data_IF_844446369927
#
_entry.id   IF_844446369927
#
_cell.length_a   1.000
_cell.length_b   1.000
_cell.length_c   1.000
_cell.angle_alpha   90.00
_cell.angle_beta   90.00
_cell.angle_gamma   90.00
#
_symmetry.space_group_name_H-M   'P 1'
#
loop_
_entity.id
_entity.type
_entity.pdbx_description
1 polymer ?
#
# COMPACT_ATOMS: atom_id res chain seq x y z
N UNK A 1 11.62 8.01 20.06
CA UNK A 1 11.66 7.41 19.21
C UNK A 1 10.10 6.97 19.17
N UNK A 2 9.82 6.10 20.68
CA UNK A 2 8.72 5.53 20.80
C UNK A 2 7.30 6.56 20.87
N UNK A 3 7.24 8.24 21.16
CA UNK A 3 6.49 9.40 21.32
C UNK A 3 5.92 9.03 19.34
N UNK A 4 5.90 8.54 18.30
CA UNK A 4 5.42 8.81 17.22
C UNK A 4 4.19 7.67 16.76
N UNK A 5 4.70 6.78 17.46
CA UNK A 5 3.60 5.67 17.19
C UNK A 5 2.93 4.90 17.82
N UNK A 6 1.55 4.75 18.15
CA UNK A 6 0.75 4.24 18.77
C UNK A 6 0.42 2.80 19.46
N UNK A 7 2.12 2.57 19.48
CA UNK A 7 1.92 0.77 19.48
C UNK A 7 2.63 0.73 20.63
N UNK A 8 1.95 -0.42 21.69
CA UNK A 8 1.53 -0.07 23.03
C UNK A 8 2.35 -1.51 23.72
N UNK A 9 3.49 -2.18 22.19
CA UNK A 9 4.04 -3.23 22.47
C UNK A 9 5.00 -3.73 21.48
N UNK A 10 6.04 -3.61 22.05
CA UNK A 10 7.33 -4.29 21.27
C UNK A 10 6.87 -5.02 19.79
N UNK A 11 6.32 -6.02 20.34
CA UNK A 11 5.82 -7.11 19.67
C UNK A 11 4.70 -6.92 18.72
N UNK A 12 3.87 -5.93 18.58
CA UNK A 12 2.69 -5.41 17.51
C UNK A 12 3.75 -4.32 16.42
N UNK A 13 5.06 -4.15 17.18
CA UNK A 13 5.86 -3.28 15.87
C UNK A 13 6.46 -4.72 14.47
N UNK A 14 6.98 -5.52 15.32
CA UNK A 14 7.49 -6.59 14.70
C UNK A 14 6.21 -7.15 13.61
N UNK A 15 4.60 -7.60 14.28
CA UNK A 15 3.95 -7.92 13.05
C UNK A 15 3.85 -6.67 12.15
N UNK A 16 3.74 -5.44 12.60
CA UNK A 16 3.76 -4.30 11.53
C UNK A 16 4.64 -4.27 10.37
N UNK A 17 5.95 -5.09 11.10
CA UNK A 17 7.26 -4.86 9.65
C UNK A 17 6.52 -6.21 8.99
N UNK A 18 6.39 -6.90 9.30
CA UNK A 18 6.08 -8.16 8.83
C UNK A 18 5.13 -7.85 7.99
N UNK A 19 3.86 -7.64 8.24
CA UNK A 19 2.97 -7.01 7.34
C UNK A 19 3.45 -6.13 6.27
N UNK A 20 4.30 -4.91 6.32
CA UNK A 20 4.77 -4.36 5.43
C UNK A 20 5.51 -5.08 4.68
N UNK A 21 6.54 -5.87 5.16
CA UNK A 21 6.98 -6.51 4.20
C UNK A 21 6.24 -7.22 2.85
N UNK A 22 5.38 -8.39 3.89
CA UNK A 22 4.43 -9.36 2.87
C UNK A 22 3.77 -8.43 1.73
N UNK A 23 2.88 -7.06 2.29
CA UNK A 23 2.05 -6.13 1.60
C UNK A 23 2.61 -5.59 0.36
N UNK A 24 4.37 -4.96 0.57
CA UNK A 24 4.90 -4.66 -0.40
C UNK A 24 5.70 -5.48 -1.06
N UNK A 25 5.91 -6.14 -1.24
CA UNK A 25 6.28 -7.56 -1.74
C UNK A 25 4.82 -8.21 -2.70
N UNK A 26 3.69 -8.23 -2.19
CA UNK A 26 2.36 -8.66 -2.97
C UNK A 26 2.28 -7.48 -3.99
N UNK A 27 2.35 -6.08 -3.64
CA UNK A 27 1.19 -4.80 -4.15
C UNK A 27 2.47 -5.28 -5.75
N UNK A 28 3.68 -5.66 -5.08
CA UNK A 28 4.25 -5.41 -6.66
C UNK A 28 4.27 -6.36 -7.86
N UNK A 29 4.01 -7.53 -6.82
CA UNK A 29 3.55 -9.01 -7.68
C UNK A 29 2.09 -9.11 -8.34
N UNK A 30 1.30 -8.26 -7.59
CA UNK A 30 -0.18 -8.29 -8.32
C UNK A 30 -0.38 -6.84 -9.60
N UNK A 31 0.90 -5.89 -9.75
CA UNK A 31 0.70 -4.66 -10.24
C UNK A 31 1.26 -5.68 -11.86
N UNK A 32 1.90 -6.43 -12.28
CA UNK A 32 2.70 -6.75 -13.32
C UNK A 32 1.73 -7.89 -14.36
N UNK A 33 0.88 -8.16 -13.44
CA UNK A 33 -0.99 -9.30 -13.98
C UNK A 33 -1.53 -8.34 -14.48
N UNK A 34 -1.82 -7.02 -13.55
CA UNK A 34 -3.15 -5.93 -14.16
C UNK A 34 -2.48 -5.45 -15.10
N UNK A 35 -1.11 -5.11 -15.39
CA UNK A 35 -0.84 -4.05 -16.54
C UNK A 35 -0.94 -5.14 -17.69
N UNK A 36 -0.12 -5.98 -17.77
CA UNK A 36 -0.41 -7.35 -18.76
C UNK A 36 -2.16 -7.30 -19.19
N UNK A 37 -2.80 -7.40 -18.34
CA UNK A 37 -4.19 -7.59 -18.68
C UNK A 37 -4.86 -6.56 -19.04
N UNK A 38 -4.35 -4.89 -19.02
CA UNK A 38 -4.84 -3.86 -19.23
C UNK A 38 -4.25 -3.90 -20.55
N UNK A 39 -3.28 -4.84 -21.47
CA UNK A 39 -3.25 -4.59 -22.63
C UNK A 39 -1.85 -3.82 -22.79
N UNK A 40 -1.47 -3.43 -21.27
CA UNK A 40 -0.17 -2.42 -21.99
C UNK A 40 1.24 -3.09 -21.85
N UNK A 41 1.80 -3.22 -22.98
CA UNK A 41 2.90 -4.15 -23.40
C UNK A 41 4.07 -2.82 -23.76
N UNK A 42 5.24 -2.59 -23.34
CA UNK A 42 6.30 -2.15 -23.16
C UNK A 42 6.83 -1.66 -24.47
N UNK A 43 6.10 -2.23 -25.26
CA UNK A 43 6.01 -1.44 -26.74
C UNK A 43 5.15 -0.98 -27.20
N UNK A 44 3.68 -0.59 -26.87
CA UNK A 44 2.85 -0.10 -26.94
C UNK A 44 2.73 1.41 -26.31
N UNK A 45 3.81 1.61 -24.98
CA UNK A 45 3.45 2.50 -24.60
C UNK A 45 4.85 3.04 -24.20
N UNK A 46 5.43 4.35 -24.12
CA UNK A 46 6.12 5.12 -23.76
C UNK A 46 6.50 4.36 -22.05
N UNK A 47 8.46 4.07 -21.98
CA UNK A 47 8.63 3.20 -20.70
C UNK A 47 8.13 3.72 -19.41
N UNK A 48 8.53 5.40 -19.52
CA UNK A 48 8.29 6.28 -18.50
C UNK A 48 6.62 6.00 -18.34
N UNK A 49 6.14 6.32 -18.74
CA UNK A 49 4.54 6.34 -18.64
C UNK A 49 3.96 4.76 -18.08
N UNK A 50 4.43 3.91 -18.89
CA UNK A 50 4.64 2.59 -18.11
C UNK A 50 5.14 2.11 -16.75
N UNK A 51 5.85 2.53 -15.92
CA UNK A 51 6.35 2.67 -15.04
C UNK A 51 5.36 3.65 -13.95
N UNK A 52 4.79 5.05 -14.03
CA UNK A 52 4.12 5.83 -13.63
C UNK A 52 2.77 5.16 -13.36
N UNK A 53 2.21 4.05 -14.79
CA UNK A 53 0.87 3.45 -14.38
C UNK A 53 1.34 2.31 -13.38
N UNK A 54 2.24 1.85 -13.91
CA UNK A 54 2.31 0.36 -12.70
C UNK A 54 2.77 0.74 -11.01
N UNK A 55 3.71 1.94 -10.93
CA UNK A 55 3.27 2.73 -9.65
C UNK A 55 2.21 2.88 -9.18
N UNK A 56 1.21 3.76 -9.51
CA UNK A 56 0.02 3.77 -9.44
C UNK A 56 -0.97 2.90 -9.03
N UNK A 57 -0.86 1.74 -10.04
CA UNK A 57 -1.59 0.24 -9.98
C UNK A 57 -1.18 0.06 -8.55
N UNK A 58 0.18 -0.22 -8.65
CA UNK A 58 0.47 -1.28 -7.13
C UNK A 58 0.51 -0.24 -6.01
N UNK A 59 0.32 0.70 -5.92
CA UNK A 59 -0.17 1.50 -4.81
C UNK A 59 -1.45 1.71 -4.67
N UNK A 60 -2.27 1.81 -5.25
CA UNK A 60 -3.80 1.11 -5.49
C UNK A 60 -3.89 -0.06 -4.38
N UNK A 61 -3.16 -1.42 -5.17
CA UNK A 61 -3.39 -2.60 -4.18
C UNK A 61 -3.06 -2.53 -3.04
N UNK A 62 -1.98 -1.72 -2.92
CA UNK A 62 -0.64 -1.42 -1.40
C UNK A 62 -2.03 -1.06 -0.37
N UNK A 63 -2.51 0.15 -1.04
CA UNK A 63 -3.65 0.12 0.14
C UNK A 63 -4.52 -1.02 0.65
N UNK A 64 -5.56 -1.65 -0.30
CA UNK A 64 -6.05 -2.13 -0.14
C UNK A 64 -5.88 -3.77 0.90
N UNK A 65 -4.37 -3.93 0.29
CA UNK A 65 -3.59 -5.11 1.20
C UNK A 65 -3.62 -4.73 2.68
N UNK A 66 -2.84 -3.54 2.74
CA UNK A 66 -2.69 -2.84 4.06
C UNK A 66 -4.06 -3.13 5.12
N UNK A 67 -5.19 -2.17 4.83
CA UNK A 67 -6.35 -2.48 5.49
C UNK A 67 -7.02 -4.16 5.64
N UNK A 68 -6.40 -4.74 4.82
CA UNK A 68 -7.24 -6.65 4.43
C UNK A 68 -6.25 -6.95 5.84
N UNK A 69 -4.82 -6.72 6.06
CA UNK A 69 -3.75 -7.21 6.69
C UNK A 69 -4.11 -7.04 8.08
N UNK A 70 -4.20 -5.48 8.25
CA UNK A 70 -4.37 -4.58 9.12
C UNK A 70 -5.90 -5.36 10.28
N UNK A 71 -6.93 -5.72 9.49
CA UNK A 71 -7.82 -6.53 9.45
C UNK A 71 -7.87 -7.69 9.95
N UNK A 72 -6.89 -8.77 9.45
CA UNK A 72 -6.46 -9.78 9.81
C UNK A 72 -5.41 -9.87 11.23
N UNK A 73 -4.55 -9.56 11.28
CA UNK A 73 -4.02 -9.07 12.47
C UNK A 73 -4.34 -8.34 13.79
N UNK A 74 -5.52 -7.90 13.70
CA UNK A 74 -6.61 -7.04 14.99
C UNK A 74 -6.11 -5.94 15.16
N UNK A 75 -5.24 -5.28 14.30
CA UNK A 75 -4.21 -3.68 14.03
C UNK A 75 -5.44 -2.76 13.24
N UNK A 76 -6.55 -3.22 12.74
CA UNK A 76 -6.87 -2.12 11.28
C UNK A 76 -6.86 -0.68 12.01
N UNK A 77 -7.36 -0.43 12.97
CA UNK A 77 -7.16 1.08 13.53
C UNK A 77 -5.98 1.39 13.44
N UNK A 78 -4.93 1.34 13.40
CA UNK A 78 -3.27 1.46 13.43
C UNK A 78 -2.97 1.61 12.04
N UNK A 79 -3.94 0.83 11.19
CA UNK A 79 -3.32 0.39 9.37
C UNK A 79 -4.41 1.62 8.84
N UNK A 80 -5.22 1.52 8.91
CA UNK A 80 -6.48 2.58 9.02
C UNK A 80 -5.60 4.39 8.65
N UNK A 81 -5.31 4.41 10.18
CA UNK A 81 -4.77 5.98 10.40
C UNK A 81 -3.14 5.95 9.61
N UNK A 82 -2.53 5.12 9.21
CA UNK A 82 -1.65 5.24 8.34
C UNK A 82 -2.28 5.29 7.47
N UNK A 83 -2.99 4.56 6.71
CA UNK A 83 -3.79 4.49 4.83
C UNK A 83 -3.95 6.13 4.71
N UNK A 84 -4.90 6.71 6.02
CA UNK A 84 -5.69 7.86 5.82
C UNK A 84 -4.44 8.99 6.03
N UNK A 85 -3.04 8.77 6.20
CA UNK A 85 -2.20 9.76 6.96
C UNK A 85 -1.30 9.75 5.54
N UNK A 86 -1.13 8.70 4.49
CA UNK A 86 -1.10 8.18 3.37
C UNK A 86 -1.34 9.07 2.27
N UNK A 87 -2.74 8.66 2.30
CA UNK A 87 -3.67 9.43 1.24
C UNK A 87 -4.32 10.70 1.28
N UNK A 88 -4.10 11.05 2.49
CA UNK A 88 -4.01 12.88 3.31
C UNK A 88 -2.81 13.38 2.28
N UNK A 89 -1.41 13.02 2.41
CA UNK A 89 -0.21 13.22 1.23
C UNK A 89 -0.30 13.21 -0.26
N UNK A 90 -1.03 12.14 -0.65
CA UNK A 90 -1.22 12.24 -2.40
C UNK A 90 -2.36 12.75 -2.58
N UNK A 91 -3.18 14.16 -1.84
CA UNK A 91 -4.14 15.21 -1.96
C UNK A 91 -5.26 14.77 -1.91
N UNK A 92 -5.91 13.43 -1.85
CA UNK A 92 -6.89 12.67 -1.48
C UNK A 92 -7.69 12.99 -0.11
N UNK A 93 -7.01 14.51 0.41
CA UNK A 93 -7.73 15.16 1.49
C UNK A 93 -9.44 15.08 1.37
N UNK A 94 -9.98 14.83 0.37
CA UNK A 94 -11.44 15.05 0.45
C UNK A 94 -12.51 14.01 0.67
N UNK A 95 -11.38 12.89 0.50
CA UNK A 95 -11.80 11.63 0.49
C UNK A 95 -12.20 10.61 2.04
N UNK A 96 -11.42 11.34 2.97
CA UNK A 96 -10.88 10.52 4.19
C UNK A 96 -10.88 10.99 5.42
N UNK A 97 -11.84 12.66 5.28
CA UNK A 97 -12.05 13.65 6.68
C UNK A 97 -13.53 13.00 6.57
#
# INVERSE_FOLDING_TARGET
LEKRWELKYRWEMIRVFIVFAVTGSSSLYIGRPIIKLLGITKENLNPILYWVLFIIIGLIFYQILLVTFGWLFGQFKFFWEFEKKMLRRFGLKRFVD
#
